data_IF_706082657852
#
_entry.id   IF_706082657852
#
_cell.length_a   1.000
_cell.length_b   1.000
_cell.length_c   1.000
_cell.angle_alpha   90.00
_cell.angle_beta   90.00
_cell.angle_gamma   90.00
#
_symmetry.space_group_name_H-M   'P 1'
#
loop_
_entity.id
_entity.type
_entity.pdbx_description
1 polymer ?
#
# COMPACT_ATOMS: atom_id res chain seq x y z
N UNK A 1 -77.81 -34.07 -9.37
CA UNK A 1 -77.01 -33.61 -10.19
C UNK A 1 -76.17 -32.55 -9.16
N UNK A 2 -75.63 -33.15 -8.19
CA UNK A 2 -74.32 -32.19 -6.94
C UNK A 2 -73.13 -31.61 -7.75
N UNK A 3 -73.30 -29.87 -7.92
CA UNK A 3 -72.33 -29.33 -8.97
C UNK A 3 -71.17 -28.79 -7.39
N UNK A 4 -69.70 -29.48 -7.26
CA UNK A 4 -69.15 -29.67 -6.08
C UNK A 4 -68.05 -28.05 -6.78
N UNK A 5 -68.23 -27.35 -5.68
CA UNK A 5 -67.37 -26.29 -5.91
C UNK A 5 -65.92 -26.15 -5.44
N UNK A 6 -65.09 -26.35 -6.73
CA UNK A 6 -63.79 -26.49 -5.76
C UNK A 6 -63.11 -24.77 -5.73
N UNK A 7 -63.32 -24.32 -4.04
CA UNK A 7 -62.38 -23.03 -3.67
C UNK A 7 -60.88 -23.69 -3.73
N UNK A 8 -60.32 -23.18 -4.67
CA UNK A 8 -58.54 -22.70 -4.74
C UNK A 8 -58.16 -21.54 -3.78
N UNK A 9 -57.60 -21.94 -2.18
CA UNK A 9 -56.71 -21.26 -1.65
C UNK A 9 -55.29 -20.37 -2.38
N UNK A 10 -55.55 -19.48 -2.70
CA UNK A 10 -54.03 -19.08 -3.27
C UNK A 10 -53.29 -18.85 -1.83
N UNK A 11 -52.07 -19.25 -1.19
CA UNK A 11 -51.13 -18.73 -0.75
C UNK A 11 -50.63 -17.72 -1.05
N UNK A 12 -50.26 -16.82 -0.74
CA UNK A 12 -49.26 -15.67 -1.58
C UNK A 12 -48.41 -15.47 -0.11
N UNK A 13 -47.22 -16.57 -0.23
CA UNK A 13 -46.10 -16.23 0.23
C UNK A 13 -45.68 -15.05 0.22
N UNK A 14 -45.25 -14.32 1.48
CA UNK A 14 -45.54 -12.50 1.31
C UNK A 14 -43.59 -12.81 2.62
N UNK A 15 -42.54 -12.94 1.30
CA UNK A 15 -41.01 -13.18 1.77
C UNK A 15 -41.06 -11.68 1.84
N UNK A 16 -40.64 -11.31 3.23
CA UNK A 16 -40.07 -10.40 4.11
C UNK A 16 -38.56 -10.45 3.69
N UNK A 17 -37.85 -9.62 3.03
CA UNK A 17 -37.14 -9.12 3.02
C UNK A 17 -35.87 -8.35 4.44
N UNK A 18 -35.78 -9.30 5.44
CA UNK A 18 -34.98 -8.72 6.80
C UNK A 18 -33.97 -8.11 6.08
N UNK A 19 -33.34 -7.54 6.76
CA UNK A 19 -32.33 -6.27 6.87
C UNK A 19 -31.24 -7.25 7.05
N UNK A 20 -30.06 -7.78 6.73
CA UNK A 20 -28.97 -8.22 6.96
C UNK A 20 -28.39 -7.59 8.31
N UNK A 21 -28.69 -7.99 9.53
CA UNK A 21 -27.92 -7.27 10.76
C UNK A 21 -26.40 -7.48 10.26
N UNK A 22 -25.51 -6.75 9.43
CA UNK A 22 -24.21 -6.70 9.67
C UNK A 22 -23.34 -7.09 10.88
N UNK A 23 -23.02 -8.76 11.19
CA UNK A 23 -22.63 -9.26 11.89
C UNK A 23 -21.09 -8.55 11.98
N UNK A 24 -21.15 -7.20 12.93
CA UNK A 24 -19.55 -6.74 12.99
C UNK A 24 -19.07 -7.59 14.34
N UNK A 25 -17.94 -8.33 13.53
CA UNK A 25 -16.76 -8.94 14.46
C UNK A 25 -15.84 -8.53 15.00
N UNK A 26 -15.95 -8.35 16.61
CA UNK A 26 -14.77 -7.84 17.54
C UNK A 26 -13.97 -8.58 16.90
N UNK A 27 -12.54 -8.10 16.53
CA UNK A 27 -11.33 -8.61 16.51
C UNK A 27 -10.69 -8.46 15.54
N UNK A 28 -10.64 -8.22 14.06
CA UNK A 28 -10.48 -8.26 13.30
C UNK A 28 -9.70 -6.80 12.06
N UNK A 29 -9.22 -6.19 13.21
CA UNK A 29 -8.94 -4.53 13.18
C UNK A 29 -8.09 -4.09 12.67
N UNK A 30 -6.95 -4.80 12.54
CA UNK A 30 -5.31 -4.83 12.12
C UNK A 30 -4.78 -4.96 10.20
N UNK A 31 -5.34 -6.24 10.16
CA UNK A 31 -5.07 -6.61 8.68
C UNK A 31 -6.17 -5.41 7.58
N UNK A 32 -7.18 -4.97 7.85
CA UNK A 32 -7.98 -4.51 7.25
C UNK A 32 -7.47 -2.91 6.94
N UNK A 33 -6.76 -2.43 7.64
CA UNK A 33 -6.30 -1.21 7.47
C UNK A 33 -4.98 -0.62 6.68
N UNK A 34 -4.23 -1.66 6.29
CA UNK A 34 -3.47 -1.75 5.37
C UNK A 34 -3.88 -1.57 3.80
N UNK A 35 -4.87 -2.16 3.25
CA UNK A 35 -5.47 -2.76 2.63
C UNK A 35 -6.08 -1.99 2.20
N UNK A 36 -6.92 -1.15 3.49
CA UNK A 36 -7.60 0.38 2.98
C UNK A 36 -7.23 1.56 3.10
N UNK A 37 -6.19 0.80 2.93
CA UNK A 37 -5.11 2.90 2.94
C UNK A 37 -4.59 2.49 1.21
N UNK A 38 -3.69 1.57 0.86
CA UNK A 38 -3.88 1.51 -0.43
C UNK A 38 -4.68 1.62 -1.55
N UNK A 39 -5.87 1.00 -1.26
CA UNK A 39 -7.01 1.02 -2.12
C UNK A 39 -8.31 2.21 -1.86
N UNK A 40 -7.68 3.06 -0.79
CA UNK A 40 -8.45 4.08 -0.25
C UNK A 40 -8.52 4.97 -1.73
N UNK A 41 -10.04 5.48 -1.68
CA UNK A 41 -10.59 6.05 -2.76
C UNK A 41 -9.83 7.78 -2.70
N UNK A 42 -9.04 8.36 -3.42
CA UNK A 42 -8.42 9.78 -3.62
C UNK A 42 -9.43 10.38 -3.46
N UNK A 43 -9.62 11.65 -2.34
CA UNK A 43 -10.22 12.89 -2.83
C UNK A 43 -10.43 13.69 -4.01
N UNK A 44 -11.56 14.31 -4.46
CA UNK A 44 -11.73 14.43 -5.78
C UNK A 44 -11.01 15.94 -6.48
N UNK A 45 -10.36 16.90 -4.91
CA UNK A 45 -9.57 17.60 -4.92
C UNK A 45 -8.26 17.39 -5.12
N UNK A 46 -7.68 15.98 -5.17
CA UNK A 46 -6.44 15.07 -4.94
C UNK A 46 -6.55 14.30 -6.54
N UNK A 47 -6.95 13.82 -6.69
CA UNK A 47 -7.40 12.79 -7.75
C UNK A 47 -6.87 13.25 -8.77
N UNK A 48 -6.13 12.34 -9.66
CA UNK A 48 -5.33 12.83 -11.02
C UNK A 48 -4.52 13.28 -11.07
N UNK A 49 -3.83 14.39 -10.23
CA UNK A 49 -2.56 15.32 -10.03
C UNK A 49 -1.40 14.35 -10.02
N UNK A 50 -0.53 15.15 -10.93
CA UNK A 50 0.94 14.72 -10.87
C UNK A 50 1.82 15.79 -10.75
N UNK A 51 2.62 15.06 -9.89
CA UNK A 51 3.66 16.10 -9.66
C UNK A 51 4.44 16.94 -10.79
N UNK A 52 4.13 18.90 -11.17
CA UNK A 52 4.95 19.00 -11.74
C UNK A 52 6.22 19.63 -11.55
N UNK A 53 6.92 19.15 -10.49
CA UNK A 53 8.64 19.37 -9.91
C UNK A 53 9.35 18.25 -11.05
N UNK A 54 10.05 18.90 -11.38
CA UNK A 54 11.47 17.78 -11.84
C UNK A 54 12.05 17.52 -10.73
N UNK A 55 12.33 16.23 -10.20
CA UNK A 55 13.02 15.42 -9.97
C UNK A 55 14.32 15.65 -10.22
N UNK A 56 15.10 17.06 -10.42
CA UNK A 56 16.42 17.68 -10.62
C UNK A 56 17.38 17.44 -8.69
N UNK A 57 18.43 18.03 -9.42
CA UNK A 57 19.09 18.35 -7.72
C UNK A 57 18.88 18.85 -6.85
N UNK A 58 18.11 20.09 -6.90
CA UNK A 58 17.57 21.18 -6.43
C UNK A 58 16.58 21.05 -5.43
N UNK A 59 15.55 20.32 -6.33
CA UNK A 59 14.52 19.37 -5.73
C UNK A 59 14.74 18.38 -5.16
N UNK A 60 15.49 17.55 -5.24
CA UNK A 60 15.88 16.47 -3.83
C UNK A 60 16.59 16.91 -2.83
N UNK A 61 17.34 18.45 -3.00
CA UNK A 61 17.88 18.84 -1.62
C UNK A 61 16.96 19.22 -1.05
N UNK A 62 16.02 19.96 -2.03
CA UNK A 62 14.77 20.62 -0.61
C UNK A 62 14.25 19.66 -0.49
N UNK A 63 14.13 18.34 -0.82
CA UNK A 63 12.99 17.12 -0.26
C UNK A 63 13.42 16.50 0.87
N UNK A 64 14.91 16.73 0.96
CA UNK A 64 16.05 15.94 1.80
C UNK A 64 15.74 16.87 3.05
N UNK A 65 16.31 18.18 3.40
CA UNK A 65 15.96 18.76 4.77
C UNK A 65 14.64 18.98 4.48
N UNK A 66 13.68 19.04 4.32
CA UNK A 66 12.23 18.84 4.41
C UNK A 66 11.96 17.60 4.79
N UNK A 67 12.66 16.49 4.61
CA UNK A 67 12.56 14.90 4.91
C UNK A 67 12.96 15.02 6.47
N UNK A 68 14.06 15.23 6.27
CA UNK A 68 15.16 14.90 7.92
C UNK A 68 14.65 15.77 8.74
N UNK A 69 14.11 17.24 8.48
CA UNK A 69 13.00 18.00 9.81
C UNK A 69 12.01 17.42 10.46
N UNK A 70 11.28 16.84 9.09
CA UNK A 70 9.43 16.72 9.44
C UNK A 70 9.35 15.40 9.32
N UNK A 71 10.02 14.50 8.79
CA UNK A 71 9.37 13.08 8.61
C UNK A 71 10.36 12.21 9.49
N UNK A 72 11.42 12.31 8.92
CA UNK A 72 12.62 11.22 9.79
C UNK A 72 12.45 10.75 11.00
N UNK A 73 12.02 11.53 11.80
CA UNK A 73 11.53 10.97 13.19
C UNK A 73 10.93 9.73 13.42
N UNK A 74 9.63 9.79 12.54
CA UNK A 74 8.69 8.77 12.44
C UNK A 74 9.38 7.73 11.21
N UNK A 75 9.62 8.12 10.12
CA UNK A 75 9.38 7.43 8.75
C UNK A 75 10.89 6.70 9.14
N UNK A 76 11.85 7.12 10.19
CA UNK A 76 13.47 6.86 9.60
C UNK A 76 14.32 7.36 8.87
N UNK A 77 15.41 7.50 8.73
CA UNK A 77 16.31 8.29 7.46
C UNK A 77 15.95 7.74 6.16
N UNK A 78 16.18 6.40 6.27
CA UNK A 78 15.98 5.40 4.97
C UNK A 78 14.58 4.99 4.49
N UNK A 79 13.49 5.94 4.92
CA UNK A 79 12.19 5.61 5.12
C UNK A 79 11.41 4.48 5.65
N UNK A 80 12.01 3.84 6.26
CA UNK A 80 11.31 2.48 6.60
C UNK A 80 10.46 2.04 7.54
N UNK A 81 10.39 2.99 8.38
CA UNK A 81 9.14 3.69 8.92
C UNK A 81 9.64 3.11 10.62
N UNK A 82 11.15 3.27 10.58
CA UNK A 82 11.88 2.81 11.58
C UNK A 82 12.27 3.84 12.56
N UNK A 83 12.09 4.93 12.31
CA UNK A 83 12.43 6.19 13.28
C UNK A 83 12.03 6.05 14.36
N UNK A 84 12.74 6.78 15.59
CA UNK A 84 12.73 6.81 16.87
C UNK A 84 11.74 7.28 17.75
N UNK A 85 10.32 7.95 16.79
CA UNK A 85 9.43 8.22 17.26
C UNK A 85 8.14 7.16 16.84
N UNK A 86 8.60 6.49 16.07
CA UNK A 86 7.88 5.95 15.05
C UNK A 86 7.99 4.24 15.26
N UNK A 87 8.95 3.63 16.01
CA UNK A 87 8.74 2.64 16.74
C UNK A 87 7.65 2.30 18.05
N UNK A 88 7.50 3.44 18.27
CA UNK A 88 6.46 3.37 19.52
C UNK A 88 4.60 3.59 18.86
N UNK A 89 4.83 3.70 17.95
CA UNK A 89 2.80 4.12 17.38
C UNK A 89 2.52 2.84 16.80
N UNK A 90 1.12 2.68 17.35
CA UNK A 90 0.15 1.86 17.01
C UNK A 90 -0.62 3.03 15.80
N UNK A 91 -0.72 2.13 14.08
CA UNK A 91 -0.07 1.19 13.81
C UNK A 91 1.10 2.35 13.65
N UNK A 92 2.35 1.84 13.42
CA UNK A 92 3.72 1.53 13.16
C UNK A 92 3.43 2.54 11.51
N UNK A 93 4.83 3.48 11.52
CA UNK A 93 4.96 4.35 10.17
C UNK A 93 5.15 2.89 9.40
N UNK A 94 4.57 3.41 7.56
CA UNK A 94 4.34 2.97 6.72
C UNK A 94 5.65 3.11 6.39
N UNK A 95 6.64 1.99 5.54
CA UNK A 95 8.01 2.10 4.96
C UNK A 95 7.83 2.77 3.63
N UNK A 96 7.57 4.21 4.02
CA UNK A 96 7.55 5.39 2.89
C UNK A 96 8.31 5.23 1.64
N UNK A 97 9.80 4.86 2.03
CA UNK A 97 10.89 4.24 0.80
C UNK A 97 10.02 3.33 -0.04
N UNK A 98 9.38 1.89 0.05
CA UNK A 98 8.96 1.34 -0.51
C UNK A 98 7.41 2.03 -1.36
N UNK A 99 6.42 2.34 -0.35
CA UNK A 99 5.70 2.67 -0.91
C UNK A 99 5.18 3.54 -1.81
N UNK A 100 6.21 4.55 -1.85
CA UNK A 100 6.16 5.77 -2.84
C UNK A 100 6.86 4.98 -4.45
N UNK A 101 7.19 3.74 -4.24
CA UNK A 101 7.31 3.09 -5.20
C UNK A 101 6.57 2.33 -6.09
N UNK A 102 5.06 2.23 -5.12
CA UNK A 102 4.05 1.58 -5.51
C UNK A 102 2.75 2.90 -5.77
N UNK A 103 2.90 3.60 -5.28
CA UNK A 103 1.58 4.77 -4.75
C UNK A 103 2.03 5.78 -6.11
N UNK A 104 0.87 6.26 -7.04
CA UNK A 104 0.99 7.62 -7.42
C UNK A 104 1.03 8.49 -7.30
N UNK A 105 1.11 9.44 -7.56
CA UNK A 105 1.75 11.16 -7.24
C UNK A 105 0.25 11.38 -6.37
N UNK A 106 -0.62 11.70 -6.94
CA UNK A 106 -1.83 12.01 -6.56
C UNK A 106 -1.93 11.30 -4.89
N UNK A 107 -2.46 10.46 -4.71
CA UNK A 107 -2.19 9.20 -3.21
C UNK A 107 -0.94 10.41 -2.21
N UNK A 108 0.43 9.79 -2.98
CA UNK A 108 1.11 10.12 -2.16
C UNK A 108 1.40 12.30 -1.77
N UNK A 109 0.67 13.05 -2.75
CA UNK A 109 0.53 14.48 -2.34
C UNK A 109 -0.84 14.03 -1.65
N UNK A 110 -1.81 13.38 -1.20
CA UNK A 110 -3.01 13.53 -0.48
C UNK A 110 -2.58 12.86 0.91
N UNK A 111 -2.30 12.02 0.68
CA UNK A 111 -1.53 11.81 2.04
C UNK A 111 -0.45 12.48 3.12
N UNK A 112 0.40 13.00 2.25
CA UNK A 112 1.28 14.26 2.66
C UNK A 112 0.33 15.45 3.21
N UNK A 113 -0.80 15.81 2.22
CA UNK A 113 -1.66 16.91 2.60
C UNK A 113 -2.49 17.17 3.87
N UNK A 114 -3.13 15.85 3.95
CA UNK A 114 -4.15 15.54 4.81
C UNK A 114 -3.58 14.46 6.22
N UNK A 115 -2.72 13.85 6.20
CA UNK A 115 -2.18 13.05 7.37
C UNK A 115 -2.25 11.88 7.10
N UNK A 116 -2.67 11.13 8.34
CA UNK A 116 -3.26 9.45 8.70
C UNK A 116 -4.55 9.80 9.72
N UNK A 117 -4.85 10.76 9.91
CA UNK A 117 -6.28 10.47 11.00
C UNK A 117 -7.17 9.68 10.33
N UNK A 118 -7.92 9.74 9.14
CA UNK A 118 -8.84 9.27 8.39
C UNK A 118 -8.67 7.34 8.53
N UNK A 119 -7.13 7.36 8.61
CA UNK A 119 -6.42 5.92 8.59
C UNK A 119 -6.18 5.42 10.15
N UNK A 120 -6.74 6.32 10.85
CA UNK A 120 -6.04 5.75 12.58
C UNK A 120 -4.81 5.65 12.66
N UNK A 121 -3.93 6.98 12.19
CA UNK A 121 -2.23 6.70 12.42
C UNK A 121 -1.96 7.91 12.73
N UNK A 122 -1.05 8.64 13.58
CA UNK A 122 -0.43 9.34 13.89
C UNK A 122 0.05 10.72 12.80
N UNK A 123 0.25 9.95 11.54
CA UNK A 123 1.16 11.17 10.80
C UNK A 123 0.10 12.07 10.63
N UNK A 124 0.80 13.73 11.07
CA UNK A 124 -0.05 14.75 10.46
C UNK A 124 -0.29 15.31 9.18
N UNK A 125 -1.62 16.21 9.60
CA UNK A 125 -1.70 17.14 7.92
C UNK A 125 -0.63 17.79 7.29
N UNK A 126 0.00 18.07 6.20
CA UNK A 126 0.88 18.55 6.08
C UNK A 126 0.53 20.43 5.28
N UNK A 127 -0.41 20.24 4.81
CA UNK A 127 -0.93 21.12 3.94
C UNK A 127 -0.96 22.75 4.50
N UNK A 128 -0.95 23.14 5.84
CA UNK A 128 -1.06 24.08 6.22
C UNK A 128 0.56 24.46 7.16
N UNK A 129 1.23 23.40 6.88
CA UNK A 129 2.79 23.63 7.37
C UNK A 129 3.30 23.75 6.23
N UNK A 130 3.71 22.80 4.78
CA UNK A 130 4.56 22.89 3.86
C UNK A 130 3.33 23.34 2.36
N UNK A 131 4.23 24.33 2.00
CA UNK A 131 3.07 24.83 0.76
C UNK A 131 3.11 23.47 -0.24
N UNK A 132 2.75 24.24 -1.65
CA UNK A 132 2.66 23.12 -2.48
C UNK A 132 3.84 22.29 -3.21
N UNK A 133 4.51 23.31 -3.24
CA UNK A 133 6.15 22.92 -3.50
C UNK A 133 7.01 22.18 -3.00
N UNK A 134 6.97 22.20 -2.03
CA UNK A 134 7.53 22.05 -0.54
C UNK A 134 7.34 19.94 -0.96
N UNK A 135 5.73 20.19 -0.45
CA UNK A 135 5.53 18.43 -0.47
C UNK A 135 5.46 17.99 -1.80
N UNK A 136 5.52 18.23 -3.01
CA UNK A 136 6.51 17.71 -4.34
C UNK A 136 7.41 17.75 -4.03
N UNK A 137 8.08 17.95 -3.85
CA UNK A 137 9.98 18.08 -3.37
C UNK A 137 9.92 16.73 -2.39
N UNK A 138 9.18 16.52 -1.83
CA UNK A 138 9.36 16.06 -0.31
C UNK A 138 8.88 14.24 -1.12
N UNK A 139 7.90 14.09 -2.15
CA UNK A 139 7.72 13.24 -3.11
C UNK A 139 8.99 12.93 -4.14
N UNK A 140 9.41 13.67 -5.04
CA UNK A 140 10.36 13.60 -5.57
C UNK A 140 11.87 13.22 -4.57
N UNK A 141 11.81 13.24 -3.03
CA UNK A 141 12.75 13.06 -2.47
C UNK A 141 12.61 11.26 -2.21
N UNK A 142 11.70 11.23 -1.82
CA UNK A 142 11.27 9.74 -1.06
C UNK A 142 11.18 8.30 -1.99
N UNK A 143 10.94 8.86 -3.17
CA UNK A 143 10.87 8.41 -4.78
C UNK A 143 12.32 7.91 -5.12
N UNK A 144 13.31 8.91 -5.11
CA UNK A 144 14.81 8.44 -5.15
C UNK A 144 15.14 8.21 -3.81
N UNK A 145 14.51 8.09 -3.01
CA UNK A 145 15.25 6.95 -1.52
C UNK A 145 14.64 5.62 -1.76
N UNK A 146 13.77 5.84 -1.94
CA UNK A 146 13.05 4.05 -2.23
C UNK A 146 13.81 3.35 -3.55
N UNK A 147 13.83 4.59 -4.59
CA UNK A 147 15.03 4.09 -5.85
C UNK A 147 16.39 3.74 -5.63
N UNK A 148 16.64 4.25 -4.60
CA UNK A 148 18.31 4.09 -3.92
C UNK A 148 19.26 4.72 -4.33
N UNK A 149 18.48 6.01 -5.07
CA UNK A 149 19.64 6.81 -6.41
C UNK A 149 19.96 8.10 -5.26
N UNK A 150 19.55 8.38 -4.07
CA UNK A 150 19.84 9.36 -2.94
C UNK A 150 20.43 8.50 -1.32
N UNK A 151 21.15 9.00 -1.28
CA UNK A 151 21.83 8.40 0.31
C UNK A 151 20.71 9.28 1.27
N UNK A 152 20.23 8.65 2.23
CA UNK A 152 19.96 9.15 3.63
C UNK A 152 20.43 10.74 4.02
N UNK A 153 19.63 11.25 4.70
CA UNK A 153 20.62 12.32 5.25
C UNK A 153 21.09 11.88 6.74
N UNK A 154 22.33 12.70 7.04
CA UNK A 154 22.71 12.19 8.43
C UNK A 154 22.04 12.66 9.20
N UNK A 155 20.84 12.09 9.68
CA UNK A 155 19.90 11.92 10.61
C UNK A 155 20.75 10.91 11.20
N UNK A 156 20.42 11.29 12.93
CA UNK A 156 21.08 10.37 13.84
C UNK A 156 20.06 8.67 13.49
N UNK A 157 20.54 7.70 13.16
CA UNK A 157 20.44 6.09 13.59
C UNK A 157 19.63 5.41 12.13
N UNK A 158 18.68 6.58 11.41
CA UNK A 158 18.49 5.54 10.04
C UNK A 158 19.29 4.43 9.15
N UNK A 159 18.68 3.33 9.11
CA UNK A 159 19.58 2.36 8.26
C UNK A 159 19.04 3.08 6.86
N UNK A 160 20.50 3.20 5.76
CA UNK A 160 19.93 3.49 4.22
C UNK A 160 19.20 2.18 3.92
N UNK A 161 18.25 2.67 2.87
CA UNK A 161 17.36 1.88 2.09
C UNK A 161 18.54 0.97 1.58
N UNK A 162 18.31 -0.72 1.82
CA UNK A 162 19.24 -1.31 1.26
C UNK A 162 18.51 -2.21 0.88
N UNK A 163 18.75 -2.61 -0.51
CA UNK A 163 18.06 -3.72 -1.42
C UNK A 163 18.28 -5.11 -0.50
N UNK A 164 19.25 -5.38 -0.17
CA UNK A 164 19.92 -7.08 0.48
C UNK A 164 19.15 -6.73 2.23
N UNK A 165 18.95 -5.70 2.99
CA UNK A 165 18.42 -5.83 3.98
C UNK A 165 16.85 -5.40 3.87
N UNK A 166 16.57 -5.35 2.74
CA UNK A 166 14.55 -5.48 2.70
C UNK A 166 14.57 -7.02 1.90
N UNK A 167 15.56 -6.94 1.19
CA UNK A 167 15.53 -8.74 0.85
C UNK A 167 15.29 -9.56 2.34
N UNK A 168 16.37 -9.63 3.19
CA UNK A 168 16.36 -10.10 3.90
C UNK A 168 14.77 -9.95 5.12
N UNK A 169 14.56 -8.36 5.61
CA UNK A 169 13.43 -8.43 5.80
C UNK A 169 12.28 -9.41 5.32
N UNK A 170 12.04 -9.27 4.18
CA UNK A 170 10.76 -10.08 3.28
C UNK A 170 11.15 -11.52 3.63
N UNK A 171 12.51 -11.95 3.82
CA UNK A 171 12.42 -13.57 3.96
C UNK A 171 12.20 -13.86 5.15
N UNK A 172 12.81 -12.60 6.07
CA UNK A 172 12.04 -13.25 7.72
C UNK A 172 10.53 -12.88 8.12
N UNK A 173 9.87 -12.39 7.03
CA UNK A 173 8.54 -11.91 6.75
C UNK A 173 7.75 -13.46 6.46
N UNK A 174 8.30 -14.19 5.53
CA UNK A 174 7.92 -15.17 4.81
C UNK A 174 7.95 -16.55 5.59
N UNK A 175 9.33 -16.56 6.41
CA UNK A 175 9.87 -17.69 7.37
C UNK A 175 9.04 -17.56 8.38
N UNK A 176 8.43 -16.67 8.99
CA UNK A 176 7.62 -16.64 10.21
C UNK A 176 6.13 -17.10 9.85
N UNK A 177 5.72 -16.41 8.43
CA UNK A 177 4.24 -16.69 8.00
C UNK A 177 4.38 -17.99 7.75
N UNK A 178 5.12 -19.07 7.44
CA UNK A 178 5.11 -19.84 7.35
C UNK A 178 5.36 -20.89 8.47
N UNK A 179 5.92 -20.24 9.67
CA UNK A 179 5.92 -21.10 11.20
C UNK A 179 4.84 -20.92 11.42
N UNK A 180 3.94 -19.82 11.35
CA UNK A 180 3.17 -19.85 11.49
C UNK A 180 1.75 -20.59 10.93
N UNK A 181 1.82 -21.19 10.00
CA UNK A 181 0.99 -21.95 9.10
C UNK A 181 -0.18 -20.85 8.46
N UNK A 182 0.39 -19.43 7.99
CA UNK A 182 -0.04 -18.95 7.71
C UNK A 182 0.11 -18.92 5.93
N UNK A 183 0.70 -19.60 5.69
CA UNK A 183 1.30 -19.90 4.44
C UNK A 183 2.12 -20.86 4.29
N UNK A 184 2.57 -21.77 2.97
CA UNK A 184 3.20 -22.83 2.84
C UNK A 184 4.53 -22.28 2.27
N UNK A 185 5.54 -22.67 2.86
CA UNK A 185 7.07 -22.55 1.75
C UNK A 185 6.60 -22.27 0.01
N UNK A 186 6.13 -23.50 -0.51
CA UNK A 186 5.37 -23.22 -2.10
C UNK A 186 4.73 -21.64 -2.19
N UNK A 187 3.99 -20.87 -1.46
CA UNK A 187 3.39 -19.59 -1.45
C UNK A 187 4.38 -18.50 -1.27
N UNK A 188 5.30 -19.26 -0.22
CA UNK A 188 6.49 -17.84 0.24
C UNK A 188 7.26 -18.25 -1.08
N UNK A 189 7.57 -18.81 -1.86
CA UNK A 189 8.57 -18.83 -3.07
C UNK A 189 7.89 -17.82 -4.09
N UNK A 190 6.28 -18.41 -4.24
CA UNK A 190 5.86 -17.34 -5.30
C UNK A 190 5.24 -16.12 -4.61
N UNK A 191 5.17 -15.73 -3.43
CA UNK A 191 5.57 -14.13 -3.39
C UNK A 191 6.58 -13.28 -3.61
N UNK A 192 7.82 -14.14 -2.93
CA UNK A 192 9.00 -14.06 -3.17
C UNK A 192 9.05 -13.24 -4.53
N UNK A 193 9.11 -14.67 -5.46
CA UNK A 193 9.64 -14.66 -7.14
C UNK A 193 8.33 -12.89 -7.42
N UNK A 194 7.09 -13.27 -7.34
CA UNK A 194 6.19 -12.28 -8.00
C UNK A 194 6.16 -11.10 -7.27
N UNK A 195 6.36 -10.90 -6.14
CA UNK A 195 6.69 -9.16 -5.55
C UNK A 195 8.26 -8.76 -6.11
N UNK A 196 9.11 -9.39 -5.85
CA UNK A 196 10.66 -9.10 -6.28
C UNK A 196 9.97 -8.40 -7.89
N UNK A 197 9.67 -9.29 -9.07
CA UNK A 197 9.41 -9.42 -10.36
C UNK A 197 8.73 -7.62 -10.60
N UNK A 198 7.53 -7.90 -9.57
CA UNK A 198 6.69 -6.12 -9.51
C UNK A 198 7.20 -5.20 -9.22
N UNK A 199 8.11 -5.11 -8.43
CA UNK A 199 9.29 -4.08 -7.99
C UNK A 199 10.35 -3.98 -9.32
N UNK A 200 10.88 -4.49 -9.75
CA UNK A 200 12.11 -4.67 -10.81
C UNK A 200 11.03 -4.03 -11.65
N UNK A 201 9.82 -4.17 -12.36
CA UNK A 201 8.85 -3.60 -13.40
C UNK A 201 8.65 -2.78 -13.05
N UNK A 202 8.35 -2.01 -11.69
CA UNK A 202 8.03 -0.12 -11.63
C UNK A 202 9.00 0.13 -11.70
N UNK A 203 10.39 -0.21 -11.35
CA UNK A 203 11.52 0.56 -11.33
C UNK A 203 12.14 0.81 -13.00
N UNK A 204 11.77 0.10 -13.48
CA UNK A 204 12.00 0.01 -15.63
C UNK A 204 10.97 0.55 -15.69
N UNK A 205 9.56 0.91 -15.36
CA UNK A 205 8.82 1.55 -16.42
C UNK A 205 7.93 2.55 -15.21
N UNK A 206 8.93 3.54 -14.90
CA UNK A 206 8.10 4.67 -14.09
C UNK A 206 7.13 5.30 -14.70
N UNK A 207 6.39 5.29 -15.67
CA UNK A 207 5.44 5.70 -16.19
C UNK A 207 4.35 5.04 -16.08
N UNK A 208 4.56 3.63 -15.68
CA UNK A 208 3.16 2.77 -14.99
C UNK A 208 2.64 3.33 -13.82
N UNK A 209 3.52 3.88 -13.12
CA UNK A 209 3.33 4.74 -11.48
C UNK A 209 2.68 6.08 -11.50
N UNK A 210 2.79 6.77 -12.73
CA UNK A 210 2.18 7.91 -13.00
C UNK A 210 1.11 7.90 -14.09
N UNK A 211 0.64 6.57 -14.20
CA UNK A 211 -0.60 6.81 -15.36
C UNK A 211 -1.81 7.41 -14.89
N UNK A 212 -1.89 7.82 -14.02
CA UNK A 212 -3.33 8.34 -13.31
C UNK A 212 -4.44 7.39 -12.80
N UNK A 213 -4.24 6.11 -13.57
CA UNK A 213 -4.74 4.76 -12.90
C UNK A 213 -4.71 4.29 -11.28
N UNK A 214 -6.00 3.59 -11.06
CA UNK A 214 -6.09 3.44 -9.73
C UNK A 214 -4.67 2.38 -9.44
N UNK A 215 -4.07 2.32 -7.74
CA UNK A 215 -3.68 0.85 -7.59
C UNK A 215 -3.63 -0.12 -8.06
N UNK A 216 -4.82 -0.55 -7.46
CA UNK A 216 -5.11 -2.11 -8.25
C UNK A 216 -5.33 -1.77 -10.29
N UNK A 217 -5.69 -1.04 -11.06
CA UNK A 217 -5.30 -1.29 -12.19
C UNK A 217 -4.06 -0.81 -12.42
N UNK A 218 -2.84 -0.36 -12.19
CA UNK A 218 -1.50 -0.61 -12.21
C UNK A 218 -1.26 -1.83 -11.39
N UNK A 219 -1.62 -2.18 -10.69
CA UNK A 219 -0.70 -3.84 -10.21
C UNK A 219 -1.30 -4.80 -11.33
N UNK A 220 -2.39 -4.97 -11.90
CA UNK A 220 -2.98 -5.86 -12.74
C UNK A 220 -2.76 -5.46 -14.32
N UNK A 221 -2.07 -4.29 -14.83
CA UNK A 221 -1.43 -4.12 -15.63
C UNK A 221 0.29 -4.89 -15.33
N UNK A 222 0.51 -4.20 -15.03
CA UNK A 222 2.12 -4.92 -14.43
C UNK A 222 1.81 -6.69 -14.14
N UNK A 223 1.16 -7.10 -13.86
CA UNK A 223 0.32 -8.90 -13.47
C UNK A 223 0.90 -9.21 -14.87
N UNK A 224 -0.23 -8.54 -15.49
CA UNK A 224 -0.15 -9.04 -17.18
C UNK A 224 0.98 -8.53 -18.03
N UNK A 225 1.88 -7.68 -17.98
CA UNK A 225 2.76 -7.64 -18.78
C UNK A 225 4.06 -8.74 -18.24
N UNK A 226 3.95 -8.63 -16.82
CA UNK A 226 5.26 -10.00 -15.90
C UNK A 226 4.55 -11.47 -16.86
N UNK A 227 3.81 -11.77 -16.87
CA UNK A 227 2.98 -12.88 -17.18
C UNK A 227 3.33 -12.65 -19.00
N UNK A 228 2.91 -11.62 -19.68
CA UNK A 228 2.74 -11.71 -21.13
C UNK A 228 4.49 -11.97 -21.68
N UNK A 229 5.67 -11.54 -21.16
CA UNK A 229 7.02 -11.72 -20.73
C UNK A 229 7.81 -12.83 -20.64
N UNK A 230 6.80 -13.47 -19.71
CA UNK A 230 7.00 -15.00 -19.36
C UNK A 230 8.21 -14.76 -17.71
N UNK A 231 8.20 -13.51 -17.78
CA UNK A 231 8.96 -13.64 -16.09
C UNK A 231 8.09 -14.22 -14.80
N UNK A 232 6.51 -14.01 -15.11
CA UNK A 232 6.13 -14.72 -13.98
C UNK A 232 4.82 -15.39 -14.64
N UNK A 233 4.70 -16.69 -14.23
CA UNK A 233 3.57 -17.56 -15.00
C UNK A 233 2.24 -17.28 -14.46
N UNK A 234 1.77 -17.75 -15.13
CA UNK A 234 -0.29 -17.85 -14.98
C UNK A 234 -0.44 -18.19 -13.29
N UNK A 235 -0.02 -19.39 -13.23
CA UNK A 235 -0.52 -20.08 -12.13
C UNK A 235 0.31 -18.71 -10.37
N UNK A 236 1.79 -18.42 -10.92
CA UNK A 236 2.13 -17.37 -10.12
C UNK A 236 1.47 -16.24 -9.36
N UNK A 237 0.98 -15.79 -10.99
CA UNK A 237 0.18 -14.34 -11.29
C UNK A 237 -1.03 -14.68 -10.37
N UNK A 238 -1.93 -16.08 -10.69
CA UNK A 238 -3.32 -16.39 -10.12
C UNK A 238 -3.58 -16.99 -8.43
N UNK A 239 -1.98 -16.74 -8.22
CA UNK A 239 -2.08 -17.32 -6.39
C UNK A 239 -1.51 -16.35 -5.47
N UNK A 240 -0.83 -15.30 -6.25
CA UNK A 240 -0.24 -14.01 -5.44
C UNK A 240 -1.21 -13.56 -4.90
N UNK A 241 -2.84 -13.31 -5.33
CA UNK A 241 -3.47 -11.86 -4.52
C UNK A 241 -4.06 -12.52 -3.15
N UNK A 242 -4.39 -14.07 -2.97
CA UNK A 242 -4.72 -14.75 -1.86
C UNK A 242 -3.45 -14.63 -1.17
N UNK A 243 -2.51 -15.33 -1.11
CA UNK A 243 -1.23 -14.97 -0.71
C UNK A 243 -0.82 -14.06 0.39
N UNK A 244 -1.38 -12.68 -0.66
CA UNK A 244 -1.24 -11.10 -0.39
C UNK A 244 -1.87 -10.86 1.18
N UNK A 245 -2.86 -11.75 0.44
CA UNK A 245 -4.61 -10.92 1.39
C UNK A 245 -4.12 -11.84 2.66
N UNK A 246 -3.80 -13.27 2.86
CA UNK A 246 -3.78 -13.99 4.00
C UNK A 246 -2.35 -13.23 4.73
N UNK A 247 -1.10 -13.52 4.06
CA UNK A 247 0.02 -12.21 4.88
C UNK A 247 -0.75 -10.44 5.67
N UNK A 248 -1.63 -10.31 4.46
CA UNK A 248 -1.89 -9.10 5.64
C UNK A 248 -3.25 -9.26 6.40
N UNK A 249 -3.63 -9.89 6.21
CA UNK A 249 -4.95 -10.46 7.50
C UNK A 249 -3.88 -10.87 9.15
N UNK A 250 -2.72 -11.37 8.88
CA UNK A 250 -2.41 -11.96 9.67
C UNK A 250 -0.97 -10.82 10.25
N UNK A 251 -1.49 -9.66 9.93
CA UNK A 251 -0.61 -8.51 10.46
C UNK A 251 1.18 -8.82 10.18
N UNK A 252 1.52 -9.93 9.00
CA UNK A 252 2.95 -10.20 8.94
C UNK A 252 3.30 -8.87 7.85
N UNK A 253 2.83 -8.36 6.71
CA UNK A 253 3.40 -7.22 6.19
C UNK A 253 3.50 -6.01 6.61
N UNK A 254 4.20 -5.17 6.54
CA UNK A 254 5.02 -3.93 6.98
C UNK A 254 3.69 -2.75 6.93
#
# INVERSE_FOLDING_TARGET
MKKLLLITLSIIVLTACAPQEETVFPGMGMGNNMMNRHHAQIPADYAGQKNPITADEVSLERGAELYATNCASCHGDGGMGDGPIGAALDPAPSPIAHTSQMMADDYLFWRISEGGLEFNTSMPPWKDALDEQARWDLINYVRALGAGTVQPGMGMGGSAYDPTVQAAHQAEMLAEAVKQDVITEAEADIFAVVHDAMEQYRISHPELVNSGDSATEREAAIMSALVAEGIVTQSQADAFPDIHDRLGNANLMP
#
